data_IF_019663659645
#
_entry.id   IF_019663659645
#
_cell.length_a   1.000
_cell.length_b   1.000
_cell.length_c   1.000
_cell.angle_alpha   90.00
_cell.angle_beta   90.00
_cell.angle_gamma   90.00
#
_symmetry.space_group_name_H-M   'P 1'
#
loop_
_entity.id
_entity.type
_entity.pdbx_description
1 polymer ?
#
# COMPACT_ATOMS: atom_id res chain seq x y z
N UNK A 1 0.26 -14.75 12.48
CA UNK A 1 1.38 -14.17 11.34
C UNK A 1 2.28 -13.43 12.44
N UNK A 2 3.26 -13.73 12.52
CA UNK A 2 4.55 -12.67 12.78
C UNK A 2 4.60 -11.40 12.25
N UNK A 3 5.36 -10.92 12.71
CA UNK A 3 5.54 -9.64 11.68
C UNK A 3 6.65 -9.54 10.41
N UNK A 4 7.03 -10.84 9.88
CA UNK A 4 7.98 -11.35 9.29
C UNK A 4 7.45 -11.71 7.81
N UNK A 5 6.16 -12.77 8.25
CA UNK A 5 4.93 -13.39 7.93
C UNK A 5 4.15 -12.14 7.16
N UNK A 6 3.54 -11.38 7.58
CA UNK A 6 2.53 -9.41 7.68
C UNK A 6 3.97 -8.79 6.39
N UNK A 7 4.92 -8.71 6.46
CA UNK A 7 5.72 -7.63 5.63
C UNK A 7 5.71 -8.65 4.27
N UNK A 8 6.00 -9.78 4.37
CA UNK A 8 5.95 -10.48 3.32
C UNK A 8 4.39 -11.02 2.21
N UNK A 9 3.74 -11.01 3.27
CA UNK A 9 2.12 -10.46 2.63
C UNK A 9 1.67 -9.31 2.28
N UNK A 10 2.24 -8.25 2.73
CA UNK A 10 1.93 -6.86 2.34
C UNK A 10 3.03 -6.67 0.93
N UNK A 11 4.03 -7.12 1.15
CA UNK A 11 4.68 -7.06 0.36
C UNK A 11 4.49 -7.67 -1.45
N UNK A 12 3.93 -8.82 -1.07
CA UNK A 12 2.74 -9.29 -2.34
C UNK A 12 1.67 -8.44 -3.10
N UNK A 13 1.19 -7.83 -1.84
CA UNK A 13 0.03 -7.14 -2.13
C UNK A 13 -0.07 -6.25 -2.64
N UNK A 14 1.54 -5.18 -2.34
CA UNK A 14 2.07 -4.34 -3.35
C UNK A 14 2.76 -4.84 -4.61
N UNK A 15 2.94 -6.07 -4.71
CA UNK A 15 3.73 -6.47 -6.01
C UNK A 15 2.41 -6.19 -6.92
N UNK A 16 1.64 -7.20 -6.71
CA UNK A 16 -0.15 -7.01 -7.26
C UNK A 16 -0.21 -5.59 -7.90
N UNK A 17 -0.46 -4.98 -7.16
CA UNK A 17 -1.07 -2.99 -7.38
C UNK A 17 -0.21 -2.35 -8.21
N UNK A 18 1.67 -2.44 -7.96
CA UNK A 18 2.53 -2.09 -8.65
C UNK A 18 2.39 -1.86 -10.51
N UNK A 19 1.86 -2.97 -10.76
CA UNK A 19 1.77 -2.68 -12.22
C UNK A 19 0.62 -1.73 -12.70
N UNK A 20 -0.65 -1.65 -12.21
CA UNK A 20 -1.50 -0.37 -11.64
C UNK A 20 -0.72 0.57 -11.74
N UNK A 21 -0.27 1.30 -10.89
CA UNK A 21 0.11 2.15 -10.62
C UNK A 21 1.49 2.86 -11.35
N UNK A 22 2.47 1.50 -11.67
CA UNK A 22 3.32 2.02 -12.88
C UNK A 22 2.64 2.66 -14.32
N UNK A 23 1.43 2.20 -14.51
CA UNK A 23 0.81 2.41 -15.61
C UNK A 23 0.08 4.06 -16.03
N UNK A 24 -0.20 4.24 -14.65
CA UNK A 24 -0.24 5.65 -14.19
C UNK A 24 0.88 6.56 -13.86
N UNK A 25 2.17 6.16 -13.97
CA UNK A 25 3.52 6.99 -13.85
C UNK A 25 3.74 6.87 -12.26
N UNK A 26 3.41 6.24 -11.51
CA UNK A 26 3.70 6.25 -9.88
C UNK A 26 4.51 4.83 -9.62
N UNK A 27 4.66 4.72 -8.35
CA UNK A 27 5.14 3.66 -7.82
C UNK A 27 4.63 3.41 -6.24
N UNK A 28 5.00 2.20 -5.12
CA UNK A 28 4.49 2.05 -3.80
C UNK A 28 5.66 1.26 -3.28
N UNK A 29 6.02 1.67 -2.39
CA UNK A 29 6.96 1.60 -1.18
C UNK A 29 6.89 1.15 0.49
N UNK A 30 6.77 0.08 0.57
CA UNK A 30 6.63 -0.31 1.99
C UNK A 30 7.37 -0.04 3.30
N UNK A 31 6.85 1.15 4.21
CA UNK A 31 7.88 1.81 4.65
C UNK A 31 7.66 0.91 6.25
N UNK A 32 6.83 0.72 6.48
CA UNK A 32 6.80 0.07 8.31
C UNK A 32 5.47 -0.72 8.36
N UNK A 33 5.53 -1.80 9.45
CA UNK A 33 3.99 -1.95 9.49
C UNK A 33 4.03 -2.49 11.14
N UNK A 34 3.01 -1.12 12.03
CA UNK A 34 3.03 -0.55 13.40
C UNK A 34 2.05 -2.02 14.20
N UNK A 35 2.26 -2.82 15.27
CA UNK A 35 1.26 -3.21 15.92
C UNK A 35 0.79 -4.41 15.06
N UNK A 36 1.54 -5.25 13.83
CA UNK A 36 0.82 -5.96 12.65
C UNK A 36 -0.50 -5.90 12.63
N UNK A 37 -1.07 -4.36 12.24
CA UNK A 37 -2.36 -3.74 12.11
C UNK A 37 -2.29 -2.40 10.97
N UNK A 38 -1.71 -1.04 11.68
CA UNK A 38 -1.10 -0.30 11.06
C UNK A 38 -0.31 -0.39 9.84
N UNK A 39 -0.49 -0.02 8.87
CA UNK A 39 0.84 -0.20 7.37
C UNK A 39 1.32 1.34 7.36
N UNK A 40 2.38 1.08 7.41
CA UNK A 40 2.65 2.94 6.16
C UNK A 40 3.46 2.30 5.38
N UNK A 41 2.77 3.33 4.05
CA UNK A 41 3.58 3.23 2.59
C UNK A 41 3.81 4.75 2.26
N UNK A 42 4.96 4.76 1.57
CA UNK A 42 4.99 5.96 0.48
C UNK A 42 4.22 5.46 -0.77
N UNK A 43 3.51 6.61 -1.61
CA UNK A 43 3.48 6.65 -2.72
C UNK A 43 4.32 7.36 -3.26
N UNK A 44 4.97 7.33 -4.79
CA UNK A 44 5.97 7.82 -5.84
C UNK A 44 5.22 7.85 -6.81
N UNK A 45 6.09 8.92 -7.56
CA UNK A 45 5.85 9.18 -9.05
C UNK A 45 4.51 10.24 -9.05
N UNK A 46 4.22 10.16 -10.25
CA UNK A 46 2.68 11.10 -10.17
C UNK A 46 1.51 10.80 -9.65
N UNK A 47 1.67 9.56 -8.78
CA UNK A 47 0.53 9.71 -7.90
C UNK A 47 0.63 10.29 -6.84
N UNK A 48 2.28 11.36 -6.59
CA UNK A 48 1.82 12.40 -5.84
C UNK A 48 1.35 13.19 -6.13
N UNK A 49 1.32 13.81 -7.27
CA UNK A 49 0.50 15.59 -7.75
C UNK A 49 -0.45 15.42 -8.09
N UNK A 50 -1.57 14.21 -8.50
CA UNK A 50 -3.13 14.05 -8.78
C UNK A 50 -3.49 14.26 -8.08
N UNK A 51 -4.14 15.22 -7.16
CA UNK A 51 -5.03 15.80 -6.31
C UNK A 51 -6.33 15.14 -5.86
N UNK A 52 -6.92 14.84 -7.34
CA UNK A 52 -7.98 14.18 -7.26
C UNK A 52 -8.52 12.52 -7.31
N UNK A 53 -6.94 11.93 -7.56
CA UNK A 53 -7.36 10.39 -7.31
C UNK A 53 -6.40 10.12 -6.13
N UNK A 54 -5.96 10.41 -4.94
CA UNK A 54 -5.45 9.97 -3.60
C UNK A 54 -6.19 9.43 -3.01
N UNK A 55 -7.40 9.50 -2.81
CA UNK A 55 -8.37 8.95 -1.72
C UNK A 55 -8.77 7.78 -2.43
N UNK A 56 -8.99 7.22 -3.87
CA UNK A 56 -9.46 6.25 -4.78
C UNK A 56 -7.87 5.35 -4.35
N UNK A 57 -7.08 5.95 -4.84
CA UNK A 57 -5.68 5.10 -4.95
C UNK A 57 -5.41 4.39 -3.61
N UNK A 58 -5.45 5.43 -2.58
CA UNK A 58 -5.13 4.61 -1.66
C UNK A 58 -6.01 3.21 -1.10
N UNK A 59 -7.43 4.00 -1.10
CA UNK A 59 -8.86 2.84 -1.24
C UNK A 59 -8.26 1.45 -1.59
N UNK A 60 -7.78 1.83 -3.11
CA UNK A 60 -7.14 0.17 -4.03
C UNK A 60 -6.36 -0.08 -3.39
N UNK A 61 -4.95 0.28 -3.49
CA UNK A 61 -4.15 -0.06 -2.34
C UNK A 61 -4.53 -0.81 -1.16
N UNK A 62 -5.36 -0.21 0.00
CA UNK A 62 -5.86 -0.57 1.24
C UNK A 62 -6.53 -1.96 1.02
N UNK A 63 -7.29 -1.96 0.06
CA UNK A 63 -8.58 -3.27 -0.45
C UNK A 63 -7.52 -4.27 -1.04
N UNK A 64 -6.50 -3.95 -1.71
CA UNK A 64 -5.41 -5.38 -2.00
C UNK A 64 -4.55 -5.60 -0.95
N UNK A 65 -4.17 -4.84 0.11
CA UNK A 65 -3.39 -5.20 1.16
C UNK A 65 -4.33 -5.91 1.93
N UNK A 66 -5.32 -6.07 2.49
CA UNK A 66 -6.50 -6.40 3.24
C UNK A 66 -7.17 -7.89 2.21
N UNK A 67 -6.71 -8.05 0.91
CA UNK A 67 -6.85 -9.18 0.33
C UNK A 67 -5.92 -9.72 0.74
N UNK A 68 -4.62 -9.82 1.24
CA UNK A 68 -3.66 -10.66 1.69
C UNK A 68 -3.35 -10.97 3.43
N UNK A 69 -3.57 -9.99 3.80
CA UNK A 69 -3.44 -9.58 5.49
C UNK A 69 -4.98 -9.06 5.45
N UNK A 70 -6.07 -9.59 6.12
CA UNK A 70 -7.01 -9.14 6.48
C UNK A 70 -7.51 -8.11 7.94
N UNK A 71 -5.98 -8.92 8.58
CA UNK A 71 -5.45 -8.14 10.08
C UNK A 71 -5.57 -6.74 9.97
N UNK A 72 -4.44 -6.24 8.78
CA UNK A 72 -4.55 -4.39 8.31
C UNK A 72 -5.65 -4.05 8.77
N UNK A 73 -5.80 -2.77 9.96
CA UNK A 73 -6.92 -1.77 10.07
C UNK A 73 -6.83 -1.09 9.44
N UNK A 74 -5.44 -0.17 9.12
CA UNK A 74 -5.22 1.26 8.70
C UNK A 74 -3.94 0.88 7.51
N UNK A 75 -3.78 1.59 6.65
CA UNK A 75 -3.22 2.03 5.52
C UNK A 75 -3.25 3.61 5.14
N UNK A 76 -1.61 4.09 5.84
CA UNK A 76 -1.51 5.60 5.50
C UNK A 76 -0.54 5.78 4.42
N UNK A 77 -0.70 6.83 3.68
CA UNK A 77 0.09 7.33 3.03
C UNK A 77 1.30 8.34 3.84
N UNK A 78 2.66 8.29 3.88
CA UNK A 78 3.70 8.54 4.37
C UNK A 78 4.67 9.84 3.10
N UNK A 79 4.27 10.89 2.97
CA UNK A 79 4.98 11.80 2.57
C UNK A 79 6.40 12.11 2.64
#
# INVERSE_FOLDING_TARGET
MTTEELTTEVQKALEEIRPFLNSDGGDITLISIEEGKHVKVRLEGACTSCSVNQMTLRAGVETTIKKFAPQIETVVNIL
#
